data_IF_516898374243
#
_entry.id   IF_516898374243
#
_cell.length_a   1.000
_cell.length_b   1.000
_cell.length_c   1.000
_cell.angle_alpha   90.00
_cell.angle_beta   90.00
_cell.angle_gamma   90.00
#
_symmetry.space_group_name_H-M   'P 1'
#
loop_
_entity.id
_entity.type
_entity.pdbx_description
1 polymer ?
#
# COMPACT_ATOMS: atom_id res chain seq x y z
N UNK A 1 1.56 -7.58 11.23
CA UNK A 1 1.19 -8.91 10.70
C UNK A 1 0.99 -8.44 9.00
N UNK A 2 1.20 -9.44 7.84
CA UNK A 2 1.25 -9.30 6.55
C UNK A 2 2.38 -9.11 5.78
N UNK A 3 3.50 -8.37 6.43
CA UNK A 3 4.78 -7.73 5.99
C UNK A 3 5.47 -8.97 5.69
N UNK A 4 5.45 -10.15 5.92
CA UNK A 4 6.36 -11.80 5.92
C UNK A 4 5.50 -11.89 3.84
N UNK A 5 4.69 -12.20 3.73
CA UNK A 5 4.24 -12.10 2.70
C UNK A 5 4.83 -11.08 1.25
N UNK A 6 5.17 -9.65 1.78
CA UNK A 6 5.49 -8.86 0.98
C UNK A 6 7.14 -9.43 1.27
N UNK A 7 7.87 -9.58 1.91
CA UNK A 7 9.23 -10.17 1.93
C UNK A 7 9.39 -11.66 1.23
N UNK A 8 8.58 -12.38 1.77
CA UNK A 8 8.32 -13.22 1.16
C UNK A 8 8.56 -13.86 -0.84
N UNK A 9 7.41 -12.69 -1.14
CA UNK A 9 7.68 -12.17 -2.67
C UNK A 9 8.77 -11.65 -3.12
N UNK A 10 8.96 -10.74 -2.57
CA UNK A 10 10.24 -9.50 -2.95
C UNK A 10 11.61 -11.11 -3.15
N UNK A 11 11.67 -12.20 -2.21
CA UNK A 11 12.86 -13.03 -2.24
C UNK A 11 12.34 -13.61 -3.54
N UNK A 12 11.54 -13.78 -4.13
CA UNK A 12 11.22 -14.56 -5.11
C UNK A 12 12.18 -13.71 -6.33
N UNK A 13 12.32 -12.85 -6.51
CA UNK A 13 12.58 -12.16 -7.46
C UNK A 13 14.24 -11.36 -7.61
N UNK A 14 14.00 -10.68 -6.41
CA UNK A 14 16.07 -10.67 -5.76
C UNK A 14 16.49 -11.11 -4.90
N UNK A 15 17.91 -10.90 -4.45
CA UNK A 15 18.40 -11.85 -3.11
C UNK A 15 18.58 -10.82 -2.30
N UNK A 16 18.82 -11.82 -1.13
CA UNK A 16 18.18 -11.30 0.23
C UNK A 16 18.48 -9.31 0.70
N UNK A 17 19.69 -9.01 -0.06
CA UNK A 17 20.14 -7.92 0.39
C UNK A 17 19.21 -6.71 -0.06
N UNK A 18 18.92 -6.76 -1.59
CA UNK A 18 17.99 -6.21 -2.71
C UNK A 18 16.38 -6.49 -2.17
N UNK A 19 16.35 -7.58 -1.21
CA UNK A 19 15.07 -7.66 -0.76
C UNK A 19 14.62 -6.61 0.34
N UNK A 20 15.73 -6.81 1.40
CA UNK A 20 15.78 -6.21 2.83
C UNK A 20 15.63 -4.60 2.21
N UNK A 21 16.39 -4.64 1.57
CA UNK A 21 15.99 -2.88 1.14
C UNK A 21 15.22 -2.00 0.60
N UNK A 22 14.85 -3.23 -0.49
CA UNK A 22 13.24 -3.04 -1.01
C UNK A 22 12.11 -2.83 -0.16
N UNK A 23 12.11 -4.12 0.59
CA UNK A 23 10.95 -3.85 1.84
C UNK A 23 10.90 -2.81 2.44
N UNK A 24 12.33 -2.33 3.18
CA UNK A 24 12.32 -1.35 4.30
C UNK A 24 12.15 -0.04 4.05
N UNK A 25 12.50 0.00 1.78
CA UNK A 25 11.58 1.48 1.59
C UNK A 25 10.20 1.42 1.49
N UNK A 26 9.37 0.28 1.29
CA UNK A 26 7.98 0.19 0.92
C UNK A 26 7.47 0.51 2.33
N UNK A 27 7.71 -0.27 3.58
CA UNK A 27 7.78 -0.17 4.86
C UNK A 27 7.53 1.60 5.19
N UNK A 28 8.64 2.58 4.80
CA UNK A 28 9.67 3.69 5.35
C UNK A 28 9.11 4.87 4.40
N UNK A 29 8.74 4.48 2.93
CA UNK A 29 8.75 5.80 2.50
C UNK A 29 6.92 5.41 1.58
N UNK A 30 6.74 3.66 1.14
CA UNK A 30 5.61 4.21 0.24
C UNK A 30 4.20 3.45 1.23
N UNK A 31 4.53 3.25 2.32
CA UNK A 31 3.37 2.53 3.44
C UNK A 31 3.70 3.09 4.58
N UNK A 32 4.39 4.21 5.27
CA UNK A 32 4.98 4.59 6.54
C UNK A 32 3.23 4.47 7.39
N UNK A 33 4.02 3.56 8.39
CA UNK A 33 2.73 3.66 9.96
C UNK A 33 2.08 2.42 9.00
N UNK A 34 2.04 1.45 8.29
CA UNK A 34 1.15 0.59 8.05
C UNK A 34 1.34 -0.78 8.56
N UNK A 35 2.92 -1.05 9.18
CA UNK A 35 3.23 -2.66 9.72
C UNK A 35 3.92 -1.66 11.11
N UNK A 36 3.13 -0.89 12.02
CA UNK A 36 3.33 -0.21 13.45
C UNK A 36 2.69 -0.83 14.27
N UNK A 37 3.26 -1.10 15.23
CA UNK A 37 2.16 -2.06 16.70
C UNK A 37 0.47 -1.73 16.92
N UNK A 38 0.38 -0.06 16.75
CA UNK A 38 -1.18 0.49 17.22
C UNK A 38 -1.70 0.42 15.56
N UNK A 39 -1.24 -0.37 14.53
CA UNK A 39 -1.67 -0.24 12.99
C UNK A 39 -2.32 0.72 12.63
N UNK A 40 -2.56 2.03 12.72
CA UNK A 40 -3.48 3.06 12.51
C UNK A 40 -3.00 3.54 11.57
N UNK A 41 -2.34 3.96 10.29
CA UNK A 41 -2.88 3.83 9.13
C UNK A 41 -3.50 2.84 8.42
N UNK A 42 -3.23 1.53 8.50
CA UNK A 42 -4.15 0.44 8.10
C UNK A 42 -5.41 0.91 7.86
N UNK A 43 -5.45 0.97 9.68
CA UNK A 43 -7.54 1.56 10.32
C UNK A 43 -8.02 2.53 9.45
N UNK A 44 -7.05 3.94 9.61
CA UNK A 44 -7.38 4.49 8.70
C UNK A 44 -7.41 4.91 7.14
N UNK A 45 -6.83 4.27 6.82
CA UNK A 45 -6.64 3.91 5.30
C UNK A 45 -8.42 2.86 4.90
N UNK A 46 -8.66 2.03 5.46
CA UNK A 46 -9.79 1.17 5.82
C UNK A 46 -11.03 1.80 5.65
N UNK A 47 -10.91 3.14 7.00
CA UNK A 47 -12.13 4.15 6.74
C UNK A 47 -12.28 5.50 5.57
N UNK A 48 -11.36 5.55 5.13
CA UNK A 48 -10.44 6.03 3.73
C UNK A 48 -11.44 5.41 2.62
N UNK A 49 -11.19 3.63 2.40
CA UNK A 49 -11.31 3.20 1.07
C UNK A 49 -12.59 2.98 1.52
N UNK A 50 -13.58 2.72 2.54
CA UNK A 50 -15.02 2.79 2.71
C UNK A 50 -15.69 3.65 2.58
N UNK A 51 -14.90 4.79 2.83
CA UNK A 51 -15.67 6.44 2.25
C UNK A 51 -15.90 6.24 0.74
N UNK A 52 -14.77 5.76 -0.16
CA UNK A 52 -14.45 6.08 -1.25
C UNK A 52 -15.69 4.99 -2.21
N UNK A 53 -15.63 4.13 -1.29
CA UNK A 53 -16.59 3.27 -2.03
C UNK A 53 -17.97 3.24 -1.50
N UNK A 54 -18.50 3.79 -0.67
CA UNK A 54 -19.81 4.91 -0.61
C UNK A 54 -20.07 6.19 -1.71
N UNK A 55 -18.72 6.23 -2.04
CA UNK A 55 -18.60 7.76 -3.14
C UNK A 55 -19.15 7.12 -4.34
N UNK A 56 -18.45 5.95 -5.00
CA UNK A 56 -18.56 5.61 -6.30
C UNK A 56 -19.30 4.75 -6.45
N UNK A 57 -20.06 3.85 -5.47
CA UNK A 57 -20.88 2.68 -5.32
C UNK A 57 -21.53 2.97 -4.49
N UNK A 58 -22.70 4.25 -4.32
CA UNK A 58 -23.41 4.00 -3.36
C UNK A 58 -24.68 2.86 -2.95
N UNK A 59 -25.21 2.46 -4.04
CA UNK A 59 -26.02 1.63 -4.11
C UNK A 59 -25.74 0.32 -3.59
N UNK A 60 -24.14 0.28 -4.20
CA UNK A 60 -24.09 -0.94 -3.65
C UNK A 60 -23.33 -0.88 -2.39
N UNK A 61 -22.59 0.04 -1.42
CA UNK A 61 -22.72 0.32 -0.53
C UNK A 61 -23.97 0.18 0.68
N UNK A 62 -24.95 0.52 0.28
CA UNK A 62 -25.75 0.40 0.91
C UNK A 62 -27.02 -0.72 1.02
N UNK A 63 -26.75 -1.51 -0.10
CA UNK A 63 -26.88 -3.32 -0.36
C UNK A 63 -25.95 -3.67 1.01
N UNK A 64 -24.48 -3.80 0.81
CA UNK A 64 -23.82 -4.21 1.37
C UNK A 64 -24.42 -3.92 2.91
N UNK A 65 -24.06 -2.51 3.28
CA UNK A 65 -24.97 -2.42 4.85
C UNK A 65 -26.18 -3.19 4.90
N UNK A 66 -27.07 -3.15 4.23
CA UNK A 66 -28.52 -3.81 4.15
C UNK A 66 -28.43 -4.98 5.24
N UNK A 67 -27.17 -5.69 4.43
CA UNK A 67 -26.86 -7.44 4.45
C UNK A 67 -26.00 -7.68 6.10
N UNK A 68 -25.79 -6.52 6.49
CA UNK A 68 -24.95 -6.23 7.82
C UNK A 68 -23.22 -6.68 7.22
N UNK A 69 -22.94 -6.67 6.48
CA UNK A 69 -21.17 -6.55 5.58
C UNK A 69 -20.73 -5.46 5.68
N UNK A 70 -19.53 -5.62 6.74
CA UNK A 70 -18.24 -5.12 6.30
C UNK A 70 -17.12 -5.33 5.75
N UNK A 71 -17.25 -4.77 4.72
CA UNK A 71 -16.15 -4.79 3.43
C UNK A 71 -14.44 -4.75 4.14
N UNK A 72 -14.72 -4.29 5.21
CA UNK A 72 -13.05 -4.05 5.87
C UNK A 72 -12.62 -5.36 6.19
N UNK A 73 -13.52 -6.52 6.41
CA UNK A 73 -12.92 -7.75 6.87
C UNK A 73 -12.51 -8.41 5.62
N UNK A 74 -12.44 -8.14 4.22
CA UNK A 74 -11.69 -8.54 3.55
C UNK A 74 -10.69 -7.50 2.73
N UNK A 75 -11.44 -6.54 2.81
CA UNK A 75 -10.11 -5.67 2.20
C UNK A 75 -8.75 -4.80 2.98
N UNK A 76 -9.16 -5.18 4.31
CA UNK A 76 -7.54 -5.15 5.28
C UNK A 76 -6.73 -5.89 4.79
N UNK A 77 -6.83 -7.14 4.13
CA UNK A 77 -6.04 -8.18 4.01
C UNK A 77 -5.03 -7.70 2.34
N UNK A 78 -5.77 -6.91 1.91
CA UNK A 78 -5.57 -6.45 0.30
C UNK A 78 -4.41 -5.22 0.77
N UNK A 79 -4.56 -4.54 1.29
CA UNK A 79 -3.94 -3.42 1.68
C UNK A 79 -2.57 -3.89 2.08
N UNK A 80 -2.73 -4.88 3.86
CA UNK A 80 -1.60 -5.10 4.65
C UNK A 80 -0.57 -5.76 3.71
N UNK A 81 -1.01 -6.41 1.95
CA UNK A 81 -0.15 -7.69 1.83
C UNK A 81 -0.03 -6.85 0.64
N UNK A 82 -0.39 -5.53 -0.09
CA UNK A 82 0.05 -4.94 -1.14
C UNK A 82 -0.52 -6.25 -1.92
N UNK A 83 -2.06 -6.45 -1.83
CA UNK A 83 -2.79 -7.06 -2.85
C UNK A 83 -2.10 -9.12 -3.04
N UNK A 84 -0.60 -8.94 -2.25
CA UNK A 84 0.13 -10.64 -2.06
C UNK A 84 -1.26 -11.22 -1.77
N UNK A 85 -1.17 -12.55 -2.37
CA UNK A 85 -2.02 -13.58 -2.06
C UNK A 85 -3.54 -13.34 -1.82
N UNK A 86 -3.99 -12.04 -2.61
CA UNK A 86 -5.21 -11.87 -2.52
C UNK A 86 -5.57 -12.28 -3.99
N UNK A 87 -4.18 -11.26 -5.21
CA UNK A 87 -4.07 -11.64 -6.50
C UNK A 87 -3.88 -12.75 -7.13
N UNK A 88 -3.79 -13.32 -8.15
CA UNK A 88 -2.87 -14.04 -9.25
C UNK A 88 -1.71 -13.11 -8.91
N UNK A 89 -0.65 -14.47 -8.75
CA UNK A 89 0.85 -13.14 -8.57
C UNK A 89 0.82 -12.45 -9.95
N UNK A 90 0.71 -13.62 -10.76
CA UNK A 90 1.19 -12.00 -12.26
C UNK A 90 0.54 -11.42 -11.95
N UNK A 91 -0.78 -11.13 -11.58
CA UNK A 91 -1.68 -9.87 -11.57
C UNK A 91 -0.87 -9.13 -10.54
N UNK A 92 -0.82 -9.09 -9.75
CA UNK A 92 0.04 -8.83 -7.93
C UNK A 92 1.15 -7.64 -8.92
N UNK A 93 1.86 -8.42 -9.99
CA UNK A 93 2.90 -7.94 -9.90
C UNK A 93 3.01 -6.76 -11.28
N UNK A 94 1.80 -6.64 -11.98
CA UNK A 94 1.96 -5.79 -12.41
C UNK A 94 0.81 -4.32 -11.87
N UNK A 95 0.43 -4.72 -10.56
CA UNK A 95 0.07 -3.61 -9.46
C UNK A 95 1.24 -3.04 -8.88
N UNK A 96 2.35 -4.11 -8.55
CA UNK A 96 3.51 -3.60 -8.30
C UNK A 96 4.60 -3.18 -9.09
N UNK A 97 4.59 -3.02 -10.49
CA UNK A 97 4.92 -2.51 -11.05
C UNK A 97 4.81 -1.14 -11.06
N UNK A 98 3.28 -0.78 -11.82
CA UNK A 98 2.86 0.90 -11.14
C UNK A 98 2.50 1.02 -9.86
N UNK A 99 2.98 0.37 -8.63
CA UNK A 99 2.48 0.83 -7.52
C UNK A 99 4.33 1.34 -7.13
N UNK A 100 5.17 0.66 -7.49
CA UNK A 100 6.85 1.41 -7.54
C UNK A 100 6.58 2.28 -8.59
N UNK A 101 6.29 2.80 -9.94
CA UNK A 101 6.77 3.65 -10.76
C UNK A 101 6.43 4.97 -10.54
N UNK A 102 4.77 4.70 -9.88
CA UNK A 102 3.88 6.31 -9.46
C UNK A 102 5.21 6.19 -7.76
N UNK A 103 5.08 5.66 -7.20
CA UNK A 103 5.96 5.57 -5.71
C UNK A 103 4.55 6.48 -4.93
N UNK A 104 3.61 5.59 -5.13
CA UNK A 104 2.19 5.94 -4.28
C UNK A 104 1.40 5.47 -4.05
N UNK A 105 0.67 4.87 -3.05
CA UNK A 105 -0.43 4.14 -2.24
C UNK A 105 -1.59 4.18 -2.78
N UNK A 106 -1.62 5.51 -3.71
CA UNK A 106 -2.92 5.88 -4.21
C UNK A 106 -3.31 4.95 -5.47
N UNK A 107 -2.24 3.75 -5.91
CA UNK A 107 -2.68 2.85 -7.07
C UNK A 107 -2.95 1.57 -6.35
N UNK A 108 -2.80 1.31 -5.02
CA UNK A 108 -3.71 0.49 -4.58
C UNK A 108 -4.81 0.47 -3.79
N UNK A 109 -5.49 1.79 -3.71
CA UNK A 109 -6.90 2.35 -3.85
C UNK A 109 -7.69 2.33 -4.92
N UNK A 110 -7.27 2.56 -6.00
CA UNK A 110 -7.44 2.25 -7.43
C UNK A 110 -7.58 1.31 -7.49
N UNK A 111 -6.67 0.46 -7.57
CA UNK A 111 -7.12 -1.19 -7.47
C UNK A 111 -8.54 -1.98 -7.22
N UNK A 112 -8.38 -1.57 -5.45
CA UNK A 112 -9.41 -1.48 -4.76
C UNK A 112 -10.71 -1.63 -5.49
N UNK A 113 -11.00 -0.51 -5.90
CA UNK A 113 -11.85 0.66 -6.48
C UNK A 113 -12.14 -0.40 -7.80
N UNK A 114 -10.92 -0.65 -8.23
CA UNK A 114 -11.54 -1.34 -9.27
C UNK A 114 -11.61 -2.90 -9.58
N UNK A 115 -11.34 -3.46 -8.41
CA UNK A 115 -12.12 -4.99 -8.41
C UNK A 115 -13.72 -4.73 -7.94
N UNK A 116 -14.12 -3.56 -7.15
CA UNK A 116 -15.58 -3.66 -6.64
C UNK A 116 -16.38 -3.09 -8.06
N UNK A 117 -15.81 -2.18 -8.79
CA UNK A 117 -16.47 -2.07 -10.04
C UNK A 117 -16.81 -3.49 -10.76
N UNK A 118 -15.54 -4.74 -10.87
CA UNK A 118 -15.84 -5.14 -11.92
C UNK A 118 -16.52 -6.41 -11.39
N UNK A 119 -16.79 -6.57 -9.91
CA UNK A 119 -17.78 -7.41 -9.31
C UNK A 119 -18.89 -6.85 -9.20
N UNK A 120 -19.21 -5.27 -9.16
CA UNK A 120 -19.86 -4.91 -8.50
C UNK A 120 -21.85 -5.40 -9.05
N UNK A 121 -21.82 -5.74 -10.13
CA UNK A 121 -23.19 -7.09 -10.20
C UNK A 121 -23.32 -8.18 -10.16
N UNK A 122 -21.97 -8.62 -9.74
CA UNK A 122 -22.37 -9.92 -9.09
C UNK A 122 -22.21 -10.13 -7.59
N UNK A 123 -21.65 -8.81 -6.76
CA UNK A 123 -21.95 -8.32 -5.30
C UNK A 123 -23.60 -7.92 -5.15
N UNK A 124 -24.11 -7.12 -6.17
CA UNK A 124 -25.60 -6.46 -6.34
C UNK A 124 -26.66 -7.68 -5.99
N UNK A 125 -26.31 -9.04 -6.51
CA UNK A 125 -26.91 -10.21 -6.65
C UNK A 125 -26.84 -10.88 -5.61
N UNK A 126 -26.36 -10.65 -4.65
CA UNK A 126 -25.96 -11.58 -3.69
C UNK A 126 -27.02 -11.15 -2.32
N UNK A 127 -27.99 -11.97 -1.84
CA UNK A 127 -29.45 -12.11 -1.44
C UNK A 127 -29.43 -12.13 0.71
N UNK A 128 -27.90 -12.90 0.82
CA UNK A 128 -27.61 -12.39 2.19
C UNK A 128 -26.16 -12.57 2.94
N UNK A 129 -25.81 -11.93 4.00
CA UNK A 129 -24.42 -11.51 3.59
C UNK A 129 -23.29 -12.69 4.04
N UNK A 130 -23.59 -13.63 4.16
CA UNK A 130 -22.97 -14.90 3.76
C UNK A 130 -22.04 -15.04 2.44
N UNK A 131 -23.48 -15.07 2.10
CA UNK A 131 -23.16 -15.06 0.24
C UNK A 131 -22.12 -13.61 -0.37
N UNK A 132 -22.55 -12.20 0.28
CA UNK A 132 -22.16 -11.38 0.06
C UNK A 132 -20.65 -11.23 0.47
N UNK A 133 -20.26 -11.59 1.76
CA UNK A 133 -19.08 -11.95 1.81
C UNK A 133 -18.25 -12.99 1.13
N UNK A 134 -18.50 -14.08 0.77
CA UNK A 134 -17.94 -14.93 -0.21
C UNK A 134 -17.72 -14.50 -1.56
N UNK A 135 -18.74 -13.98 -1.95
CA UNK A 135 -18.41 -13.29 -3.17
C UNK A 135 -17.32 -12.06 -2.81
N UNK A 136 -17.59 -11.28 -2.04
CA UNK A 136 -16.43 -10.21 -1.28
C UNK A 136 -14.92 -10.68 -1.84
N UNK A 137 -14.81 -12.06 -1.23
CA UNK A 137 -13.14 -13.00 -1.30
C UNK A 137 -13.17 -13.32 -1.76
N UNK A 138 -14.17 -13.61 -2.97
CA UNK A 138 -13.71 -14.50 -4.40
C UNK A 138 -13.18 -13.26 -5.69
N UNK A 139 -13.57 -11.95 -5.15
CA UNK A 139 -13.12 -10.96 -6.39
C UNK A 139 -11.81 -10.73 -6.95
N UNK A 140 -11.03 -10.70 -5.64
CA UNK A 140 -9.22 -10.76 -6.06
C UNK A 140 -8.62 -11.86 -6.60
N UNK A 141 -9.32 -13.01 -6.15
CA UNK A 141 -8.55 -14.11 -6.60
C UNK A 141 -8.97 -14.57 -7.99
N UNK A 142 -10.33 -14.20 -8.36
CA UNK A 142 -10.64 -14.63 -9.97
C UNK A 142 -10.02 -13.51 -10.78
N UNK A 143 -9.17 -12.32 -10.59
CA UNK A 143 -8.61 -11.68 -11.21
C UNK A 143 -7.31 -11.97 -12.21
N UNK A 144 -7.85 -12.84 -12.79
CA UNK A 144 -6.76 -14.04 -14.21
C UNK A 144 -6.41 -12.56 -15.14
N UNK A 145 -7.09 -11.67 -15.51
CA UNK A 145 -6.98 -10.63 -16.24
C UNK A 145 -6.52 -9.37 -15.78
N UNK A 146 -5.06 -9.35 -15.69
CA UNK A 146 -4.44 -8.15 -15.03
C UNK A 146 -4.52 -6.39 -15.91
N UNK A 147 -4.34 -6.73 -17.10
CA UNK A 147 -4.70 -5.66 -18.47
C UNK A 147 -5.90 -5.01 -17.99
N UNK A 148 -7.41 -5.93 -17.82
CA UNK A 148 -8.24 -5.16 -17.69
C UNK A 148 -8.42 -4.35 -16.14
N UNK A 149 -7.90 -5.21 -15.07
CA UNK A 149 -7.72 -4.75 -13.55
C UNK A 149 -6.66 -3.41 -13.77
N UNK A 150 -5.81 -3.39 -14.60
CA UNK A 150 -5.15 -2.27 -14.42
C UNK A 150 -6.02 -0.94 -15.41
N UNK A 151 -6.31 -1.19 -16.71
CA UNK A 151 -6.95 -0.29 -17.03
C UNK A 151 -8.04 0.22 -16.31
N UNK A 152 -8.60 -0.66 -15.69
CA UNK A 152 -9.84 -0.23 -14.74
C UNK A 152 -9.52 0.84 -13.69
N UNK A 153 -8.17 0.39 -12.99
CA UNK A 153 -7.66 1.27 -11.94
C UNK A 153 -7.23 2.17 -11.98
N UNK A 154 -6.35 2.58 -13.48
CA UNK A 154 -5.49 3.43 -13.49
C UNK A 154 -6.53 4.75 -14.82
N UNK A 155 -7.22 4.32 -15.13
CA UNK A 155 -7.90 5.28 -15.91
C UNK A 155 -10.11 5.61 -15.16
N UNK A 156 -10.17 4.46 -14.68
CA UNK A 156 -11.48 4.63 -14.35
C UNK A 156 -11.47 5.30 -13.05
N UNK A 157 -10.77 5.22 -12.10
CA UNK A 157 -10.35 5.81 -11.12
C UNK A 157 -8.54 6.44 -10.70
N UNK A 158 -8.33 7.43 -12.11
CA UNK A 158 -7.50 8.31 -12.01
C UNK A 158 -7.36 9.65 -11.51
N UNK A 159 -8.45 9.77 -11.11
CA UNK A 159 -8.69 10.82 -9.94
C UNK A 159 -8.36 10.40 -8.44
N UNK A 160 -8.51 9.88 -8.09
CA UNK A 160 -7.99 9.00 -7.08
C UNK A 160 -6.26 8.96 -6.61
N UNK A 161 -6.19 10.58 -6.19
CA UNK A 161 -4.46 11.01 -6.26
C UNK A 161 -3.68 10.97 -4.31
N UNK A 162 -2.54 11.04 -4.27
CA UNK A 162 -2.15 11.12 -3.03
C UNK A 162 -3.10 12.09 -2.10
N UNK A 163 -3.47 13.56 -3.14
CA UNK A 163 -3.65 14.76 -2.50
C UNK A 163 -5.26 14.48 -1.76
N UNK A 164 -6.25 13.60 -2.66
CA UNK A 164 -7.46 13.17 -1.93
C UNK A 164 -7.23 11.97 -1.10
N UNK A 165 -6.06 11.36 -1.38
CA UNK A 165 -6.21 10.49 -0.01
C UNK A 165 -5.74 11.52 1.15
N UNK A 166 -5.06 11.97 1.10
CA UNK A 166 -4.40 12.75 2.53
C UNK A 166 -5.69 13.62 3.02
N UNK A 167 -6.49 14.24 1.73
CA UNK A 167 -7.37 14.74 2.85
C UNK A 167 -8.68 13.55 3.03
N UNK A 168 -8.77 13.08 2.72
CA UNK A 168 -9.40 11.76 3.66
C UNK A 168 -9.36 11.54 4.66
N UNK A 169 -7.47 11.24 4.92
CA UNK A 169 -6.61 10.42 6.11
C UNK A 169 -7.28 11.73 7.05
N UNK A 170 -6.83 12.96 6.41
CA UNK A 170 -7.58 14.14 7.64
C UNK A 170 -8.83 14.35 8.15
N UNK A 171 -9.98 13.48 7.63
CA UNK A 171 -11.29 13.93 7.84
C UNK A 171 -11.44 12.55 9.15
N UNK A 172 -11.00 11.29 8.77
CA UNK A 172 -11.16 10.11 9.53
C UNK A 172 -9.85 9.97 10.72
N UNK A 173 -8.84 10.33 10.83
CA UNK A 173 -7.75 9.95 11.46
C UNK A 173 -8.19 9.97 13.24
N UNK A 174 -8.81 11.27 13.32
CA UNK A 174 -9.09 11.97 14.95
C UNK A 174 -10.39 10.36 15.54
N UNK A 175 -11.11 9.90 14.77
CA UNK A 175 -12.03 9.26 14.61
C UNK A 175 -11.24 7.50 15.57
N UNK A 176 -10.39 7.24 14.45
CA UNK A 176 -9.12 6.00 14.20
C UNK A 176 -8.28 5.96 15.76
N UNK A 177 -7.86 7.35 15.85
CA UNK A 177 -6.77 7.54 16.97
C UNK A 177 -7.71 7.46 18.53
N UNK A 178 -9.30 7.81 18.35
CA UNK A 178 -9.68 7.81 20.05
C UNK A 178 -10.08 5.98 20.09
N UNK A 179 -10.41 5.61 18.96
CA UNK A 179 -11.02 4.40 18.77
C UNK A 179 -9.61 3.34 18.91
N UNK A 180 -8.35 3.26 18.81
CA UNK A 180 -7.09 2.46 19.14
C UNK A 180 -6.70 2.94 20.50
N UNK A 181 -6.99 4.26 21.05
CA UNK A 181 -6.56 4.82 22.22
C UNK A 181 -7.08 3.98 23.35
N UNK A 182 -8.80 3.48 22.86
CA UNK A 182 -9.82 3.42 24.20
C UNK A 182 -9.86 2.40 24.59
N UNK A 183 -8.71 1.17 23.33
CA UNK A 183 -8.69 0.12 23.45
C UNK A 183 -7.25 -0.42 24.11
N UNK A 184 -6.37 0.52 23.81
CA UNK A 184 -5.24 0.14 24.79
C UNK A 184 -5.39 0.44 26.25
N UNK A 185 -5.96 1.91 25.98
CA UNK A 185 -6.50 2.17 28.15
C UNK A 185 -6.82 0.79 28.37
N UNK A 186 -7.77 -0.02 27.88
CA UNK A 186 -8.75 -0.90 28.54
C UNK A 186 -7.95 -2.30 28.52
N UNK A 187 -6.70 -2.28 28.31
CA UNK A 187 -5.81 -3.47 28.31
C UNK A 187 -4.78 -2.92 29.55
N UNK A 188 -5.26 -1.49 30.15
CA UNK A 188 -3.74 -1.33 31.36
C UNK A 188 -2.72 -1.54 30.31
N UNK A 189 -1.95 -2.02 29.49
CA UNK A 189 -0.67 -1.83 28.80
C UNK A 189 0.14 -0.31 28.83
N UNK A 190 0.65 0.13 30.09
CA UNK A 190 1.39 0.79 29.57
C UNK A 190 2.70 1.04 28.55
N UNK A 191 3.14 0.01 28.34
CA UNK A 191 4.24 0.01 27.18
C UNK A 191 3.75 0.25 25.97
N UNK A 192 2.20 -0.50 25.71
CA UNK A 192 1.28 -0.13 24.13
C UNK A 192 1.04 1.21 24.24
N UNK A 193 1.25 2.24 25.48
CA UNK A 193 0.23 3.52 25.35
C UNK A 193 1.34 4.49 24.92
N UNK A 194 2.47 4.37 25.63
CA UNK A 194 3.96 5.36 24.81
C UNK A 194 4.07 4.59 23.13
N UNK A 195 3.86 3.61 23.04
CA UNK A 195 4.25 3.00 21.47
C UNK A 195 3.47 3.84 20.74
N UNK A 196 1.90 3.68 21.30
CA UNK A 196 0.75 4.61 20.09
C UNK A 196 1.31 5.92 20.35
N UNK A 197 1.65 6.76 21.41
CA UNK A 197 1.42 8.02 21.23
C UNK A 197 2.83 8.76 20.15
N UNK A 198 4.22 7.58 20.61
CA UNK A 198 4.77 7.54 19.32
C UNK A 198 4.67 7.84 17.72
N UNK A 199 3.56 6.52 17.35
CA UNK A 199 2.78 6.43 16.29
C UNK A 199 1.82 7.20 15.71
N UNK A 200 0.96 7.80 16.53
CA UNK A 200 -0.14 9.32 16.89
C UNK A 200 0.81 10.21 16.07
N UNK A 201 1.80 10.66 16.83
CA UNK A 201 2.35 11.72 16.45
C UNK A 201 2.85 11.65 15.22
N UNK A 202 3.76 10.35 15.14
CA UNK A 202 4.24 10.32 13.47
C UNK A 202 3.59 10.65 12.76
N UNK A 203 1.88 9.81 11.93
CA UNK A 203 1.14 9.17 11.54
C UNK A 203 0.81 11.40 11.17
N UNK A 204 0.34 12.07 12.10
CA UNK A 204 0.28 12.99 12.34
C UNK A 204 1.66 14.11 11.74
N UNK A 205 2.40 14.02 11.93
CA UNK A 205 3.25 14.61 11.18
C UNK A 205 3.37 13.91 9.62
N UNK A 206 3.11 13.21 9.00
CA UNK A 206 2.94 12.60 7.97
C UNK A 206 1.35 13.18 7.08
N UNK A 207 0.82 13.26 7.79
CA UNK A 207 -0.85 13.69 7.11
C UNK A 207 -1.00 15.17 7.38
N UNK A 208 -0.66 15.90 8.21
CA UNK A 208 -0.30 17.33 8.63
C UNK A 208 0.77 17.88 8.00
N UNK A 209 2.21 17.16 7.64
CA UNK A 209 3.25 18.02 6.97
C UNK A 209 3.63 17.62 5.78
N UNK A 210 2.84 17.28 5.20
CA UNK A 210 2.83 17.56 3.50
C UNK A 210 2.99 19.04 2.32
N UNK A 211 3.79 19.82 3.00
CA UNK A 211 4.84 20.18 2.23
C UNK A 211 6.16 20.08 1.81
N UNK A 212 6.81 19.88 2.34
CA UNK A 212 8.81 19.41 2.32
C UNK A 212 9.34 18.49 2.54
N UNK A 213 8.87 17.52 3.21
CA UNK A 213 9.45 16.47 4.00
C UNK A 213 10.06 15.43 3.05
N UNK A 214 9.64 14.80 1.97
CA UNK A 214 9.30 13.73 1.34
C UNK A 214 10.85 14.23 -0.03
N UNK A 215 10.66 15.12 -0.30
CA UNK A 215 11.85 15.26 -1.19
C UNK A 215 13.05 15.69 -0.68
N UNK A 216 13.49 16.37 0.41
CA UNK A 216 14.66 16.64 0.44
C UNK A 216 15.19 15.64 1.46
N UNK A 217 14.80 14.43 2.08
CA UNK A 217 15.79 13.19 2.50
C UNK A 217 16.14 12.20 1.35
N UNK A 218 15.06 12.38 0.21
CA UNK A 218 15.60 11.52 -1.06
C UNK A 218 17.18 11.94 -1.55
N UNK A 219 17.35 12.87 -1.87
CA UNK A 219 18.45 13.50 -2.14
C UNK A 219 20.02 13.64 -1.30
N UNK A 220 19.42 12.93 -0.35
CA UNK A 220 20.32 12.80 0.86
C UNK A 220 20.81 11.61 0.87
N UNK A 221 19.55 10.37 0.77
CA UNK A 221 19.96 9.36 1.09
C UNK A 221 20.63 8.28 -0.44
N UNK A 222 20.11 8.83 -1.57
CA UNK A 222 20.70 8.78 -2.71
C UNK A 222 22.38 9.19 -3.13
N UNK A 223 22.77 9.77 -2.03
CA UNK A 223 24.30 11.05 -1.95
C UNK A 223 25.35 10.09 -0.72
N UNK A 224 24.44 9.38 0.49
CA UNK A 224 24.98 8.23 1.16
C UNK A 224 25.08 7.02 0.11
N UNK A 225 23.87 6.39 -0.46
CA UNK A 225 24.29 5.38 -0.65
C UNK A 225 25.38 5.27 -1.74
N UNK A 226 25.58 6.44 -2.81
CA UNK A 226 26.72 6.30 -3.88
C UNK A 226 27.83 6.64 -2.72
N UNK A 227 27.87 7.32 -1.46
CA UNK A 227 29.19 7.35 -0.84
C UNK A 227 29.67 6.17 -0.50
N UNK A 228 28.66 5.43 0.30
CA UNK A 228 29.20 3.87 0.93
C UNK A 228 30.04 2.99 -0.27
N UNK A 229 28.95 3.24 -1.26
CA UNK A 229 29.62 2.21 -2.52
C UNK A 229 31.00 2.95 -3.15
N UNK A 230 31.30 4.31 -2.80
CA UNK A 230 32.85 4.50 -3.00
C UNK A 230 33.67 3.99 -2.00
N UNK A 231 33.12 4.28 -0.85
CA UNK A 231 34.18 3.77 0.52
C UNK A 231 34.42 2.32 0.73
N UNK A 232 33.44 1.16 0.09
CA UNK A 232 33.80 -0.08 -0.04
C UNK A 232 34.75 -0.53 -1.83
N UNK A 233 36.02 -0.28 -1.50
CA UNK A 233 36.88 -0.49 -2.76
C UNK A 233 36.68 -1.70 -3.65
N UNK A 234 35.45 -1.38 -4.99
CA UNK A 234 35.65 -1.81 -5.72
C UNK A 234 36.43 -1.39 -6.70
N UNK A 235 37.16 -2.41 -7.36
CA UNK A 235 38.63 -1.47 -8.21
C UNK A 235 37.95 -0.65 -9.65
N UNK A 236 38.17 0.80 -9.69
CA UNK A 236 37.76 1.23 -10.74
C UNK A 236 38.24 0.64 -12.01
N UNK A 237 37.32 0.05 -12.66
CA UNK A 237 37.71 0.13 -14.10
C UNK A 237 37.68 1.13 -14.77
N UNK A 238 38.90 1.54 -15.01
CA UNK A 238 39.41 2.47 -16.03
C UNK A 238 40.88 2.64 -16.82
N UNK A 239 40.80 2.03 -18.02
CA UNK A 239 42.72 2.98 -18.96
C UNK A 239 43.37 1.49 -18.97
N UNK A 240 43.18 0.94 -20.06
CA UNK A 240 44.38 0.37 -21.35
C UNK A 240 43.42 -0.17 -22.34
N UNK A 241 43.78 0.03 -23.41
CA UNK A 241 45.06 1.11 -24.00
C UNK A 241 44.32 1.01 -25.75
N UNK A 242 44.69 2.43 -25.95
CA UNK A 242 44.88 2.86 -27.54
C UNK A 242 45.39 1.51 -28.56
N UNK A 243 45.74 1.60 -29.43
CA UNK A 243 46.05 0.80 -30.54
C UNK A 243 45.67 1.23 -31.95
N UNK A 244 46.49 2.43 -32.04
CA UNK A 244 46.80 3.06 -33.27
C UNK A 244 47.61 2.02 -34.21
N UNK A 245 47.99 1.48 -35.25
CA UNK A 245 48.66 1.00 -36.35
C UNK A 245 50.12 0.68 -36.25
N UNK A 246 50.74 0.15 -37.58
CA UNK A 246 50.29 -0.17 -38.79
C UNK A 246 50.60 -1.26 -39.71
N UNK A 247 50.46 -0.95 -40.68
CA UNK A 247 50.13 -1.37 -41.81
C UNK A 247 50.76 -3.04 -42.49
N UNK A 248 50.33 -4.22 -43.20
CA UNK A 248 50.58 -4.28 -44.79
C UNK A 248 49.23 -4.73 -44.89
#
# INVERSE_FOLDING_TARGET
QGMNFVAGTLLLFMEEEDAFWCLTSIIENLMPGYYSLAMMAPQVDQRVFHRLIVQHFPTLATHLESLCVDASCVTSHWFLCLFVNALPLETCLRVWDVFFLERDAAVLFRVGLALVDIFSKALMRTVDGVDAMCQLQATAPMMFDGSRLMTTACIGFQDISRDILLHYRQEVKEEVFGGVKARIDAMDSAHDLEAYHYEEERFREMVDGESDFNIRNYSRDLNANTSMRKSSGAPSLDAAGEVSGPGV
#
